data_IF_284057333278
#
_entry.id   IF_284057333278
#
_cell.length_a   1.000
_cell.length_b   1.000
_cell.length_c   1.000
_cell.angle_alpha   90.00
_cell.angle_beta   90.00
_cell.angle_gamma   90.00
#
_symmetry.space_group_name_H-M   'P 1'
#
loop_
_entity.id
_entity.type
_entity.pdbx_description
1 polymer ?
#
# COMPACT_ATOMS: atom_id res chain seq x y z
N UNK A 1 28.80 -14.68 -2.43
CA UNK A 1 28.97 -15.32 -2.75
C UNK A 1 28.11 -15.84 -4.12
N UNK A 2 28.36 -16.05 -5.32
CA UNK A 2 28.08 -15.52 -6.37
C UNK A 2 26.79 -17.66 -6.72
N UNK A 3 27.28 -18.39 -5.72
CA UNK A 3 26.87 -19.71 -5.84
C UNK A 3 25.41 -19.57 -5.28
N UNK A 4 25.61 -19.44 -4.11
CA UNK A 4 24.57 -19.07 -3.08
C UNK A 4 23.35 -17.89 -3.70
N UNK A 5 23.80 -16.77 -4.36
CA UNK A 5 23.00 -16.15 -4.88
C UNK A 5 21.73 -16.76 -6.46
N UNK A 6 22.40 -17.70 -7.14
CA UNK A 6 21.99 -18.36 -8.28
C UNK A 6 20.88 -19.35 -7.30
N UNK A 7 21.37 -19.99 -6.17
CA UNK A 7 20.23 -20.97 -5.64
C UNK A 7 19.67 -20.73 -4.97
N UNK A 8 19.98 -19.14 -4.68
CA UNK A 8 18.68 -18.27 -3.82
C UNK A 8 17.11 -17.84 -5.07
N UNK A 9 18.15 -16.97 -5.52
CA UNK A 9 17.26 -16.98 -7.19
C UNK A 9 16.71 -17.61 -7.79
N UNK A 10 17.04 -18.98 -7.69
CA UNK A 10 16.02 -20.41 -8.59
C UNK A 10 15.37 -20.87 -7.48
N UNK A 11 14.97 -20.32 -6.64
CA UNK A 11 14.52 -20.70 -4.94
C UNK A 11 13.12 -19.71 -5.39
N UNK A 12 13.85 -18.16 -5.56
CA UNK A 12 12.60 -17.11 -5.42
C UNK A 12 12.01 -17.33 -7.02
N UNK A 13 12.12 -17.31 -7.87
CA UNK A 13 11.74 -18.16 -9.17
C UNK A 13 10.59 -18.88 -8.70
N UNK A 14 11.10 -20.10 -8.66
CA UNK A 14 10.36 -21.25 -8.27
C UNK A 14 8.85 -21.29 -7.54
N UNK A 15 9.20 -20.15 -5.73
CA UNK A 15 8.22 -19.70 -5.65
C UNK A 15 7.30 -18.97 -5.75
N UNK A 16 7.81 -17.81 -6.75
CA UNK A 16 6.92 -16.62 -7.82
C UNK A 16 5.77 -17.52 -8.90
N UNK A 17 6.64 -18.87 -9.58
CA UNK A 17 6.17 -19.68 -10.37
C UNK A 17 4.73 -19.98 -9.71
N UNK A 18 5.20 -20.83 -8.25
CA UNK A 18 4.30 -21.55 -7.50
C UNK A 18 3.07 -20.77 -7.42
N UNK A 19 3.16 -19.53 -6.50
CA UNK A 19 2.29 -18.49 -6.34
C UNK A 19 1.36 -17.93 -7.98
N UNK A 20 1.78 -17.80 -8.59
CA UNK A 20 1.18 -17.49 -9.98
C UNK A 20 -0.05 -18.37 -10.54
N UNK A 21 1.44 -19.90 -10.55
CA UNK A 21 0.14 -21.12 -10.75
C UNK A 21 -1.21 -20.69 -10.22
N UNK A 22 -0.77 -21.15 -8.72
CA UNK A 22 -2.44 -20.88 -7.54
C UNK A 22 -3.40 -19.59 -7.65
N UNK A 23 -2.88 -19.06 -8.23
CA UNK A 23 -3.84 -17.65 -8.81
C UNK A 23 -4.45 -18.18 -10.37
N UNK A 24 -3.71 -18.08 -11.38
CA UNK A 24 -4.44 -18.71 -12.66
C UNK A 24 -4.71 -20.17 -12.94
N UNK A 25 -4.33 -21.04 -12.61
CA UNK A 25 -5.27 -22.18 -12.91
C UNK A 25 -6.55 -22.24 -11.77
N UNK A 26 -6.84 -22.38 -12.79
CA UNK A 26 -8.73 -23.07 -12.26
C UNK A 26 -8.74 -24.11 -11.31
N UNK A 27 -9.53 -23.99 -10.42
CA UNK A 27 -9.59 -25.06 -8.81
C UNK A 27 -8.62 -25.05 -7.84
N UNK A 28 -7.72 -23.94 -7.91
CA UNK A 28 -6.38 -24.10 -7.30
C UNK A 28 -7.03 -23.10 -6.10
N UNK A 29 -6.17 -23.36 -4.93
CA UNK A 29 -6.88 -22.51 -3.66
C UNK A 29 -6.52 -20.63 -3.74
N UNK A 30 -5.62 -20.09 -4.59
CA UNK A 30 -6.02 -19.03 -4.70
C UNK A 30 -6.83 -18.45 -6.05
N UNK A 31 -6.89 -19.09 -6.96
CA UNK A 31 -7.84 -18.92 -8.25
C UNK A 31 -9.08 -18.21 -8.00
N UNK A 32 -9.58 -17.05 -8.53
CA UNK A 32 -10.96 -16.69 -8.17
C UNK A 32 -11.65 -16.63 -9.29
N UNK A 33 -12.84 -17.56 -9.45
CA UNK A 33 -14.17 -17.66 -10.36
C UNK A 33 -14.43 -16.22 -10.65
N UNK A 34 -14.89 -15.53 -11.61
CA UNK A 34 -16.04 -14.19 -12.10
C UNK A 34 -17.09 -14.74 -12.58
N UNK A 35 -17.97 -13.92 -12.02
CA UNK A 35 -19.51 -14.47 -12.73
C UNK A 35 -19.95 -12.99 -12.69
N UNK A 36 -21.02 -13.23 -14.27
CA UNK A 36 -21.35 -11.50 -14.15
C UNK A 36 -22.00 -11.41 -12.78
N UNK A 37 -22.52 -10.17 -12.57
CA UNK A 37 -23.34 -9.76 -11.28
C UNK A 37 -24.87 -9.83 -11.36
N UNK A 38 -25.56 -10.47 -10.77
CA UNK A 38 -26.95 -10.69 -11.16
C UNK A 38 -27.82 -9.18 -10.86
N UNK A 39 -26.91 -8.21 -10.03
CA UNK A 39 -27.71 -6.67 -9.75
C UNK A 39 -26.96 -5.85 -10.63
N UNK A 40 -26.07 -6.21 -11.33
CA UNK A 40 -25.26 -5.25 -12.66
C UNK A 40 -24.98 -5.85 -13.62
N UNK A 41 -25.86 -6.01 -14.79
CA UNK A 41 -25.66 -6.52 -16.35
C UNK A 41 -24.00 -5.79 -16.37
N UNK A 42 -22.95 -6.81 -17.05
CA UNK A 42 -22.05 -6.70 -17.58
C UNK A 42 -20.54 -6.25 -16.56
N UNK A 43 -21.08 -6.04 -15.14
CA UNK A 43 -19.97 -6.51 -14.70
C UNK A 43 -19.42 -7.46 -13.48
N UNK A 44 -18.45 -8.03 -13.74
CA UNK A 44 -17.99 -9.12 -13.19
C UNK A 44 -17.53 -8.74 -12.19
N UNK A 45 -17.69 -10.30 -10.96
CA UNK A 45 -18.31 -10.22 -9.24
C UNK A 45 -17.40 -11.36 -9.31
N UNK A 46 -16.01 -11.37 -8.33
CA UNK A 46 -15.79 -12.57 -7.84
C UNK A 46 -16.73 -13.93 -7.57
N UNK A 47 -16.69 -14.86 -7.90
CA UNK A 47 -17.03 -16.24 -7.03
C UNK A 47 -16.61 -17.19 -6.73
N UNK A 48 -17.48 -17.85 -5.72
CA UNK A 48 -16.98 -18.83 -5.08
C UNK A 48 -17.75 -20.00 -5.50
N UNK A 49 -17.07 -21.14 -5.26
CA UNK A 49 -17.65 -22.80 -5.59
C UNK A 49 -18.38 -23.23 -4.19
N UNK A 50 -19.51 -23.84 -4.77
CA UNK A 50 -20.39 -23.93 -3.50
C UNK A 50 -20.39 -25.51 -3.67
N UNK A 51 -19.71 -26.51 -3.12
CA UNK A 51 -20.49 -27.60 -3.13
C UNK A 51 -22.00 -27.82 -2.18
N UNK A 52 -22.71 -28.51 -3.37
CA UNK A 52 -24.25 -28.89 -2.37
C UNK A 52 -23.94 -30.06 -1.89
N UNK A 53 -24.19 -30.35 -0.85
CA UNK A 53 -24.81 -31.49 0.23
C UNK A 53 -26.34 -32.06 -0.33
N UNK A 54 -25.72 -33.67 -0.66
CA UNK A 54 -26.72 -34.56 -1.05
C UNK A 54 -28.05 -33.72 -0.29
N UNK A 55 -29.33 -32.94 -1.60
CA UNK A 55 -30.37 -31.99 -1.07
C UNK A 55 -30.65 -31.01 -0.55
N UNK A 56 -29.58 -30.79 -0.37
CA UNK A 56 -29.99 -28.91 -0.56
C UNK A 56 -30.31 -28.31 -1.41
N UNK A 57 -30.77 -27.02 -1.58
CA UNK A 57 -31.36 -26.22 -2.69
C UNK A 57 -30.28 -25.22 -3.02
N UNK A 58 -30.47 -25.01 -4.58
CA UNK A 58 -29.00 -23.92 -5.07
C UNK A 58 -29.27 -22.78 -4.37
N UNK A 59 -28.22 -21.74 -3.30
CA UNK A 59 -28.43 -20.96 -3.32
C UNK A 59 -28.56 -20.23 -3.89
N UNK A 60 -29.25 -18.64 -3.65
CA UNK A 60 -29.75 -17.60 -4.95
C UNK A 60 -29.03 -17.25 -5.65
N UNK A 61 -28.93 -16.78 -6.64
CA UNK A 61 -27.86 -16.38 -7.53
C UNK A 61 -26.57 -16.76 -8.05
N UNK A 62 -26.79 -18.43 -8.26
CA UNK A 62 -25.95 -19.18 -8.50
C UNK A 62 -25.88 -19.56 -9.60
N UNK A 63 -24.99 -19.77 -10.66
CA UNK A 63 -24.22 -20.03 -11.94
C UNK A 63 -23.87 -21.17 -12.04
N UNK A 64 -24.72 -21.87 -12.49
CA UNK A 64 -23.79 -23.16 -13.19
C UNK A 64 -22.80 -22.93 -14.48
N UNK A 65 -21.41 -22.91 -13.82
CA UNK A 65 -20.28 -22.83 -15.08
C UNK A 65 -19.03 -24.18 -15.17
N UNK A 66 -18.84 -24.39 -16.59
CA UNK A 66 -18.14 -25.85 -16.46
C UNK A 66 -18.28 -26.56 -15.19
N UNK A 67 -19.73 -27.13 -15.07
CA UNK A 67 -19.80 -27.88 -14.28
C UNK A 67 -20.00 -28.01 -12.80
N UNK A 68 -19.52 -26.31 -12.68
CA UNK A 68 -18.94 -26.10 -10.99
C UNK A 68 -20.61 -25.20 -10.54
N UNK A 69 -20.81 -25.49 -9.46
CA UNK A 69 -22.00 -24.48 -8.89
C UNK A 69 -21.30 -22.88 -8.62
N UNK A 70 -21.30 -21.95 -8.66
CA UNK A 70 -20.81 -20.44 -8.57
C UNK A 70 -21.56 -19.48 -7.69
N UNK A 71 -21.44 -19.35 -6.89
CA UNK A 71 -22.34 -18.34 -6.07
C UNK A 71 -21.66 -16.62 -6.03
N UNK A 72 -21.46 -15.76 -5.93
CA UNK A 72 -21.15 -14.22 -6.25
C UNK A 72 -20.41 -14.73 -4.47
N UNK A 73 -18.94 -14.13 -4.67
CA UNK A 73 -18.65 -13.95 -3.29
C UNK A 73 -19.17 -12.77 -2.28
N UNK A 74 -19.69 -13.12 -1.25
CA UNK A 74 -19.42 -11.51 0.15
C UNK A 74 -18.24 -11.05 -0.32
N UNK A 75 -16.88 -11.35 -1.06
CA UNK A 75 -15.96 -10.71 -1.08
C UNK A 75 -15.55 -9.58 -2.30
N UNK A 76 -15.44 -8.59 -2.32
CA UNK A 76 -15.36 -7.94 -3.23
C UNK A 76 -13.86 -8.04 -4.16
N UNK A 77 -13.06 -8.68 -3.00
CA UNK A 77 -11.64 -8.62 -3.58
C UNK A 77 -11.51 -10.74 -4.15
N UNK A 78 -10.24 -10.38 -5.08
CA UNK A 78 -10.46 -12.16 -5.32
C UNK A 78 -9.26 -12.55 -4.11
N UNK A 79 -9.78 -13.60 -3.55
CA UNK A 79 -9.13 -14.35 -2.46
C UNK A 79 -6.91 -14.12 -2.45
N UNK A 80 -6.83 -14.04 -3.26
CA UNK A 80 -5.10 -14.21 -3.99
C UNK A 80 -5.09 -12.43 -3.34
N UNK A 81 -5.72 -11.32 -3.01
CA UNK A 81 -5.32 -10.12 -3.17
C UNK A 81 -5.47 -9.65 -1.43
N UNK A 82 -6.44 -10.92 -0.75
CA UNK A 82 -6.36 -10.92 0.41
C UNK A 82 -5.08 -11.32 1.16
N UNK A 83 -4.25 -12.60 0.34
CA UNK A 83 -3.46 -13.16 0.82
C UNK A 83 -2.25 -12.65 0.13
N UNK A 84 -2.34 -11.48 -0.45
CA UNK A 84 -0.87 -10.66 -1.01
C UNK A 84 0.17 -10.57 -0.36
N UNK A 85 -0.22 -10.08 0.74
CA UNK A 85 1.17 -9.97 1.82
C UNK A 85 1.42 -11.00 2.67
N UNK A 86 0.60 -11.70 3.26
CA UNK A 86 1.75 -13.31 3.62
C UNK A 86 2.73 -14.07 2.19
N UNK A 87 1.86 -14.24 1.32
CA UNK A 87 2.21 -14.54 0.00
C UNK A 87 3.87 -14.15 -0.15
N UNK A 88 3.83 -12.60 -0.29
CA UNK A 88 4.81 -11.49 -0.40
C UNK A 88 6.00 -12.61 0.88
N UNK A 89 5.93 -12.40 1.63
CA UNK A 89 6.34 -13.20 2.83
C UNK A 89 7.16 -14.09 2.39
N UNK A 90 5.91 -15.38 2.40
CA UNK A 90 6.84 -16.70 1.86
C UNK A 90 7.83 -16.48 1.18
N UNK A 91 7.13 -15.98 -0.53
CA UNK A 91 8.00 -15.49 -1.26
C UNK A 91 9.74 -14.83 -1.36
N UNK A 92 9.78 -14.13 0.04
CA UNK A 92 11.13 -13.48 0.18
C UNK A 92 11.98 -13.94 1.46
N UNK A 93 10.95 -14.74 2.60
CA UNK A 93 11.43 -15.63 3.50
C UNK A 93 12.22 -16.82 3.39
N UNK A 94 12.10 -17.84 2.56
CA UNK A 94 12.03 -19.21 1.46
C UNK A 94 13.55 -18.67 0.99
N UNK A 95 13.23 -17.76 0.52
CA UNK A 95 14.83 -17.79 -0.56
C UNK A 95 15.87 -16.82 0.23
N UNK A 96 15.61 -16.22 1.16
CA UNK A 96 16.69 -15.44 2.08
C UNK A 96 16.94 -16.87 3.08
N UNK A 97 16.64 -17.88 3.98
CA UNK A 97 16.98 -18.59 5.06
C UNK A 97 17.68 -19.22 3.70
N UNK A 98 17.12 -19.97 2.54
CA UNK A 98 18.47 -20.59 1.72
C UNK A 98 19.49 -19.69 1.43
N UNK A 99 19.79 -18.80 0.93
CA UNK A 99 20.66 -17.73 0.95
C UNK A 99 21.64 -18.02 2.16
N UNK A 100 20.87 -17.58 3.35
CA UNK A 100 21.85 -17.80 4.63
C UNK A 100 21.85 -19.21 5.18
N UNK A 101 21.95 -20.04 4.78
CA UNK A 101 21.96 -21.57 4.68
C UNK A 101 23.56 -22.14 3.63
N UNK A 102 23.20 -21.45 2.56
CA UNK A 102 24.23 -21.98 1.60
C UNK A 102 25.52 -21.05 1.94
N UNK A 103 25.37 -19.84 2.66
CA UNK A 103 26.36 -19.21 3.11
C UNK A 103 27.02 -19.44 4.47
N UNK A 104 26.33 -20.34 5.19
CA UNK A 104 26.31 -20.74 5.96
C UNK A 104 26.83 -19.93 7.73
N UNK A 105 25.79 -18.76 7.56
CA UNK A 105 25.17 -17.86 8.05
C UNK A 105 24.23 -17.93 8.69
N UNK A 106 23.18 -19.09 8.51
CA UNK A 106 22.34 -20.22 9.30
C UNK A 106 22.76 -20.93 9.56
N UNK A 107 22.94 -22.18 10.35
CA UNK A 107 23.26 -23.21 10.62
C UNK A 107 22.30 -24.32 10.98
N UNK A 108 21.00 -23.76 12.05
CA UNK A 108 20.26 -24.18 12.45
C UNK A 108 19.03 -23.18 12.61
N UNK A 109 18.11 -23.73 13.26
CA UNK A 109 16.65 -23.19 13.24
C UNK A 109 16.55 -22.26 14.55
N UNK A 110 17.54 -22.22 15.24
CA UNK A 110 17.59 -21.02 16.24
C UNK A 110 18.19 -19.83 15.79
N UNK A 111 19.39 -19.97 14.63
CA UNK A 111 19.83 -18.94 13.91
C UNK A 111 18.45 -17.96 13.33
N UNK A 112 17.62 -19.00 12.69
CA UNK A 112 16.51 -18.41 11.81
C UNK A 112 15.80 -18.01 12.99
N UNK A 113 15.00 -18.10 14.12
CA UNK A 113 14.57 -17.58 15.09
C UNK A 113 15.16 -16.46 15.61
N UNK A 114 16.51 -16.41 15.61
CA UNK A 114 17.27 -14.93 16.08
C UNK A 114 17.48 -14.06 15.34
N UNK A 115 16.69 -14.03 13.59
CA UNK A 115 16.89 -12.90 13.01
C UNK A 115 15.81 -12.48 12.90
N UNK A 116 14.53 -13.51 12.84
CA UNK A 116 13.70 -12.74 12.83
C UNK A 116 13.28 -12.55 14.20
N UNK A 117 13.58 -12.52 15.22
CA UNK A 117 13.60 -11.69 16.50
C UNK A 117 14.00 -10.51 16.61
N UNK A 118 15.28 -10.46 15.59
CA UNK A 118 15.95 -9.08 15.92
C UNK A 118 15.52 -8.52 14.86
N UNK A 119 14.93 -9.13 13.97
CA UNK A 119 14.14 -7.98 12.60
C UNK A 119 12.53 -7.43 13.39
N UNK A 120 11.70 -8.02 14.49
CA UNK A 120 10.83 -7.96 15.53
C UNK A 120 11.29 -6.67 16.35
N UNK A 121 12.56 -6.86 16.76
CA UNK A 121 13.31 -5.94 17.66
C UNK A 121 13.21 -4.43 17.02
N UNK A 122 13.51 -4.55 15.62
CA UNK A 122 13.95 -3.35 14.68
C UNK A 122 12.54 -2.71 14.41
N UNK A 123 11.59 -3.17 14.52
CA UNK A 123 10.18 -2.51 14.45
C UNK A 123 9.34 -2.11 15.68
N UNK A 124 10.04 -2.08 17.17
CA UNK A 124 9.78 -2.05 18.18
C UNK A 124 8.93 -0.22 18.27
N UNK A 125 9.63 0.32 17.74
CA UNK A 125 9.25 2.09 17.60
C UNK A 125 7.79 1.81 16.81
N UNK A 126 7.64 1.34 15.61
CA UNK A 126 6.98 0.87 14.80
C UNK A 126 5.27 0.77 15.89
N UNK A 127 5.71 -0.51 16.21
CA UNK A 127 4.63 -1.07 17.41
C UNK A 127 4.18 -0.29 18.46
N UNK A 128 5.03 0.35 18.99
CA UNK A 128 4.18 1.11 20.14
C UNK A 128 3.51 2.69 18.94
N UNK A 129 4.27 2.91 17.97
CA UNK A 129 3.19 3.87 17.71
C UNK A 129 1.92 3.74 17.07
N UNK A 130 2.30 2.16 16.17
CA UNK A 130 0.74 1.61 15.83
C UNK A 130 -0.27 1.77 16.95
N UNK A 131 0.53 1.07 18.15
CA UNK A 131 -0.77 1.20 19.49
C UNK A 131 -1.31 2.57 19.78
N UNK A 132 -0.53 3.48 19.94
CA UNK A 132 -1.41 4.89 19.81
C UNK A 132 -1.62 5.37 19.20
N UNK A 133 -1.30 5.24 17.93
CA UNK A 133 -2.34 5.57 16.21
C UNK A 133 -3.80 4.60 16.79
N UNK A 134 -3.48 3.32 16.83
CA UNK A 134 -4.96 2.98 17.28
C UNK A 134 -5.82 3.42 18.17
N UNK A 135 -5.20 4.03 19.10
CA UNK A 135 -5.50 4.29 20.59
C UNK A 135 -6.44 6.00 19.90
N UNK A 136 -5.90 6.73 19.12
CA UNK A 136 -6.30 8.26 18.66
C UNK A 136 -7.34 7.91 17.53
N UNK A 137 -7.12 7.23 16.98
CA UNK A 137 -8.24 6.38 15.77
C UNK A 137 -9.62 6.21 16.41
N UNK A 138 -9.71 5.17 17.70
CA UNK A 138 -10.88 4.76 18.25
C UNK A 138 -11.02 5.76 18.90
N UNK A 139 -10.73 6.56 19.71
CA UNK A 139 -11.13 7.80 20.51
C UNK A 139 -11.41 8.82 19.41
N UNK A 140 -10.83 9.07 18.72
CA UNK A 140 -11.62 10.28 17.70
C UNK A 140 -12.89 9.97 16.67
N UNK A 141 -12.70 8.47 16.29
CA UNK A 141 -14.20 7.75 16.06
C UNK A 141 -15.16 7.76 17.41
N UNK A 142 -14.87 7.57 18.46
CA UNK A 142 -15.54 7.49 19.28
C UNK A 142 -16.50 9.02 19.67
N UNK A 143 -15.37 9.85 19.80
CA UNK A 143 -15.92 11.48 19.97
C UNK A 143 -16.78 11.83 18.79
N UNK A 144 -17.08 10.97 17.48
CA UNK A 144 -17.37 11.72 16.25
C UNK A 144 -16.71 13.05 15.62
N UNK A 145 -15.33 13.24 16.28
CA UNK A 145 -14.41 14.44 15.60
C UNK A 145 -14.07 14.00 14.23
N UNK A 146 -13.78 12.93 13.76
CA UNK A 146 -13.73 12.12 12.95
C UNK A 146 -14.56 12.82 11.65
N UNK A 147 -16.10 12.30 11.91
CA UNK A 147 -17.42 12.63 11.21
C UNK A 147 -17.39 14.00 11.18
N UNK A 148 -17.21 15.03 12.22
CA UNK A 148 -17.26 16.46 11.87
C UNK A 148 -16.33 17.15 11.02
N UNK A 149 -15.26 16.77 11.87
CA UNK A 149 -14.24 17.11 10.68
C UNK A 149 -13.84 16.89 9.63
N UNK A 150 -14.71 15.74 8.63
CA UNK A 150 -14.83 15.20 7.37
C UNK A 150 -15.72 16.25 7.21
N UNK A 151 -16.76 16.74 7.52
CA UNK A 151 -18.14 17.10 7.43
C UNK A 151 -17.65 18.54 6.76
N UNK A 152 -16.78 19.47 7.79
CA UNK A 152 -16.87 20.15 7.49
C UNK A 152 -15.89 21.10 6.43
N UNK A 153 -14.61 20.28 6.50
CA UNK A 153 -13.74 20.25 5.19
C UNK A 153 -14.53 19.76 4.23
N UNK A 154 -14.58 18.52 4.22
CA UNK A 154 -15.54 18.37 2.71
C UNK A 154 -16.15 19.77 2.83
N UNK A 155 -17.03 19.84 3.24
CA UNK A 155 -18.02 21.21 2.67
C UNK A 155 -17.24 22.35 2.41
N UNK A 156 -16.51 22.59 2.90
CA UNK A 156 -15.46 24.25 2.61
C UNK A 156 -14.84 23.40 1.32
N UNK A 157 -14.19 22.02 0.80
CA UNK A 157 -14.09 21.80 -0.26
C UNK A 157 -14.62 22.13 -1.15
N UNK A 158 -15.75 21.03 -0.69
CA UNK A 158 -17.16 21.14 -1.84
C UNK A 158 -17.66 22.59 -2.37
N UNK A 159 -17.67 23.63 -1.38
CA UNK A 159 -18.23 25.16 -1.62
C UNK A 159 -17.07 25.50 -2.56
N UNK A 160 -15.73 25.09 -2.55
CA UNK A 160 -14.73 26.08 -3.01
C UNK A 160 -14.82 25.89 -4.90
N UNK A 161 -15.45 24.45 -5.23
CA UNK A 161 -15.76 23.97 -6.36
C UNK A 161 -14.42 23.56 -6.68
N UNK A 162 -13.42 23.46 -6.35
CA UNK A 162 -11.90 23.13 -7.00
C UNK A 162 -11.89 21.91 -7.70
N UNK A 163 -11.33 21.48 -8.95
CA UNK A 163 -11.07 20.26 -9.35
C UNK A 163 -10.28 19.71 -8.81
N UNK A 164 -10.07 18.14 -8.99
CA UNK A 164 -9.80 17.13 -8.45
C UNK A 164 -8.08 17.02 -8.83
N UNK A 165 -7.92 17.45 -10.29
CA UNK A 165 -6.12 18.14 -10.24
C UNK A 165 -5.19 18.90 -8.74
N UNK A 166 -6.58 20.13 -8.69
CA UNK A 166 -5.74 21.09 -7.52
C UNK A 166 -5.91 20.49 -6.58
N UNK A 167 -7.08 19.83 -6.02
CA UNK A 167 -7.53 19.41 -4.40
C UNK A 167 -6.13 18.05 -4.40
N UNK A 168 -5.86 17.11 -5.53
CA UNK A 168 -4.97 16.35 -5.29
C UNK A 168 -3.16 16.91 -5.58
N UNK A 169 -2.81 18.43 -6.15
CA UNK A 169 -1.43 19.26 -5.97
C UNK A 169 -1.45 20.05 -4.60
N UNK A 170 -2.58 20.00 -4.07
CA UNK A 170 -2.70 20.88 -2.90
C UNK A 170 -2.53 19.86 -1.60
N UNK A 171 -2.69 18.74 -1.91
CA UNK A 171 -2.48 18.02 -0.89
C UNK A 171 -0.85 17.11 -0.63
N UNK A 172 -0.20 16.90 -2.00
CA UNK A 172 0.87 16.71 -2.58
C UNK A 172 1.92 17.97 -1.33
N UNK A 173 1.28 18.95 -1.75
CA UNK A 173 2.52 19.88 -1.69
C UNK A 173 2.31 20.30 0.19
N UNK A 174 0.96 20.29 0.86
CA UNK A 174 0.52 19.79 1.99
C UNK A 174 1.59 18.75 3.23
N UNK A 175 1.68 17.51 2.42
CA UNK A 175 2.65 16.73 2.60
C UNK A 175 3.77 16.61 2.61
N UNK A 176 3.88 17.18 1.13
CA UNK A 176 5.78 17.50 1.45
C UNK A 176 6.24 18.82 2.52
N UNK A 177 5.44 19.42 3.06
CA UNK A 177 5.36 20.29 3.96
C UNK A 177 5.51 19.82 5.44
N UNK A 178 4.44 19.06 5.47
CA UNK A 178 4.23 18.09 6.83
C UNK A 178 5.53 16.97 6.80
N UNK A 179 6.44 16.63 5.87
CA UNK A 179 7.37 15.68 5.82
C UNK A 179 8.83 16.14 6.01
N UNK A 180 8.66 17.34 6.33
CA UNK A 180 9.92 18.57 6.53
C UNK A 180 10.14 18.62 8.07
N UNK A 181 8.95 18.11 8.55
CA UNK A 181 9.09 18.22 10.16
C UNK A 181 8.50 16.90 10.98
N UNK A 182 8.21 15.65 9.93
CA UNK A 182 8.10 14.42 10.63
C UNK A 182 8.44 13.33 9.77
N UNK A 183 9.54 13.04 10.11
CA UNK A 183 10.37 12.44 8.91
C UNK A 183 10.04 10.57 8.40
N UNK A 184 8.95 9.96 9.31
CA UNK A 184 7.90 8.82 9.29
C UNK A 184 7.41 8.85 8.58
N UNK A 185 7.38 7.90 7.63
CA UNK A 185 5.95 7.56 6.51
C UNK A 185 5.08 7.77 7.00
N UNK A 186 5.17 6.38 8.07
CA UNK A 186 3.92 5.57 9.10
C UNK A 186 3.10 6.89 9.84
N UNK A 187 3.69 7.32 10.56
CA UNK A 187 3.58 8.32 11.51
C UNK A 187 2.41 9.80 11.22
N UNK A 188 3.21 10.22 9.94
CA UNK A 188 2.47 10.68 9.31
C UNK A 188 0.97 10.42 8.38
N UNK A 189 1.37 9.24 7.75
CA UNK A 189 -0.13 8.63 7.51
C UNK A 189 -1.24 8.08 8.19
N UNK A 190 -0.58 8.00 9.77
CA UNK A 190 -2.06 6.94 10.88
C UNK A 190 -2.27 8.87 11.05
N UNK A 191 -1.70 10.04 11.44
CA UNK A 191 -2.44 11.04 11.28
C UNK A 191 -3.30 11.74 10.59
N UNK A 192 -2.92 11.52 8.68
CA UNK A 192 -3.68 12.05 7.90
C UNK A 192 -4.82 10.98 7.55
N UNK A 193 -4.63 9.84 7.40
CA UNK A 193 -5.50 9.08 7.16
C UNK A 193 -7.17 8.92 7.50
N UNK A 194 -6.95 9.50 8.90
CA UNK A 194 -8.83 9.19 9.37
C UNK A 194 -9.29 10.79 9.02
N UNK A 195 -8.21 11.88 8.55
CA UNK A 195 -8.66 13.41 8.38
C UNK A 195 -8.93 13.51 6.92
N UNK A 196 -7.82 12.68 6.31
CA UNK A 196 -8.12 13.79 4.45
C UNK A 196 -9.07 12.56 4.33
N UNK A 197 -8.80 11.27 4.30
CA UNK A 197 -9.41 10.37 3.58
C UNK A 197 -11.23 10.24 3.15
N UNK A 198 -11.67 10.48 4.46
CA UNK A 198 -13.15 11.08 4.61
C UNK A 198 -13.63 12.11 4.08
N UNK A 199 -12.86 13.34 3.92
CA UNK A 199 -12.68 14.39 3.84
C UNK A 199 -13.05 14.28 2.15
N UNK A 200 -12.25 14.08 1.46
CA UNK A 200 -11.21 13.77 0.01
C UNK A 200 -12.64 12.90 -0.67
N UNK A 201 -13.15 11.59 0.14
CA UNK A 201 -14.59 10.32 -0.14
C UNK A 201 -15.63 11.26 -0.80
N UNK A 202 -15.84 12.59 0.27
CA UNK A 202 -17.31 13.39 0.26
C UNK A 202 -16.81 14.25 -0.66
N UNK A 203 -15.66 14.57 -1.60
CA UNK A 203 -15.86 15.49 -2.74
C UNK A 203 -15.16 14.43 -4.07
N UNK A 204 -16.12 13.66 -4.11
CA UNK A 204 -15.70 12.47 -4.76
C UNK A 204 -14.38 11.87 -5.26
N UNK A 205 -13.27 11.84 -4.11
CA UNK A 205 -12.05 11.11 -4.61
C UNK A 205 -11.90 9.77 -3.53
N UNK A 206 -11.54 8.65 -4.04
CA UNK A 206 -11.23 7.88 -3.89
C UNK A 206 -9.92 7.80 -2.69
N UNK A 207 -10.06 6.60 -1.73
CA UNK A 207 -9.34 6.32 -0.57
C UNK A 207 -8.00 6.22 -0.92
N UNK A 208 -7.81 5.52 -2.44
CA UNK A 208 -6.64 4.70 -2.84
C UNK A 208 -6.05 5.86 -3.52
N UNK A 209 -6.58 6.87 -3.97
CA UNK A 209 -5.88 8.11 -5.09
C UNK A 209 -5.41 9.14 -3.85
N UNK A 210 -6.15 9.76 -2.24
CA UNK A 210 -5.32 9.97 -1.76
C UNK A 210 -4.23 9.72 -1.04
N UNK A 211 -4.15 8.06 -1.04
CA UNK A 211 -3.21 7.45 -0.89
C UNK A 211 -1.99 7.41 -1.55
N UNK A 212 -1.97 7.77 -2.62
CA UNK A 212 -1.13 8.05 -3.85
C UNK A 212 -0.94 8.86 -3.91
N UNK A 213 -1.56 9.96 -3.70
CA UNK A 213 -1.06 11.11 -3.64
C UNK A 213 -0.13 11.73 -2.37
N UNK A 214 -0.55 10.96 -1.09
CA UNK A 214 0.27 10.80 0.04
C UNK A 214 1.40 10.46 -0.22
N UNK A 215 1.67 9.37 -0.59
CA UNK A 215 2.97 8.55 -0.61
C UNK A 215 4.04 9.23 -1.92
N UNK A 216 3.51 10.36 -2.77
CA UNK A 216 3.86 10.91 -3.60
C UNK A 216 4.65 12.44 -2.86
N UNK A 217 3.67 12.77 -1.87
CA UNK A 217 4.04 14.38 -1.05
C UNK A 217 5.22 13.72 0.09
N UNK A 218 5.11 12.57 0.55
CA UNK A 218 6.27 12.08 1.92
C UNK A 218 7.50 11.57 0.71
N UNK A 219 6.87 11.26 -0.15
CA UNK A 219 8.75 10.41 -1.11
C UNK A 219 9.70 11.07 -1.26
N UNK A 220 9.10 12.65 -1.52
CA UNK A 220 9.98 13.69 -2.60
C UNK A 220 10.55 14.23 -1.72
N UNK A 221 10.34 15.10 -0.91
CA UNK A 221 11.06 15.55 0.31
C UNK A 221 12.01 15.28 0.74
N UNK A 222 11.89 13.69 1.05
CA UNK A 222 12.95 12.96 1.89
C UNK A 222 14.18 13.31 2.20
N UNK A 223 14.73 13.77 1.04
CA UNK A 223 16.20 14.28 1.04
C UNK A 223 16.63 15.28 1.23
N UNK A 224 15.70 16.42 1.41
CA UNK A 224 16.15 17.71 2.29
C UNK A 224 15.51 17.89 3.36
N UNK A 225 14.69 16.88 3.93
CA UNK A 225 14.10 16.76 5.57
C UNK A 225 15.46 16.73 6.69
N UNK A 226 15.62 17.23 7.18
CA UNK A 226 16.72 18.06 8.24
C UNK A 226 16.70 16.77 9.42
N UNK A 227 15.41 16.59 9.43
CA UNK A 227 14.76 15.63 11.04
C UNK A 227 14.67 14.09 10.69
N UNK A 228 15.44 13.92 9.16
CA UNK A 228 15.18 12.87 9.15
C UNK A 228 16.66 11.71 9.29
N UNK A 229 15.91 10.16 9.97
CA UNK A 229 17.59 9.57 10.57
C UNK A 229 18.68 9.44 9.72
N UNK A 230 18.44 9.13 8.31
CA UNK A 230 19.09 9.15 7.75
C UNK A 230 19.93 10.34 6.81
N UNK A 231 19.66 11.24 7.43
CA UNK A 231 20.50 12.54 7.22
C UNK A 231 21.50 12.61 7.73
N UNK A 232 21.78 12.29 8.78
CA UNK A 232 22.98 12.27 9.29
C UNK A 232 24.06 10.95 8.67
N UNK A 233 23.34 9.75 8.05
CA UNK A 233 24.26 8.43 7.86
C UNK A 233 25.13 9.19 6.26
N UNK A 234 23.71 10.05 5.53
CA UNK A 234 24.14 10.69 3.82
C UNK A 234 25.51 11.69 4.19
N UNK A 235 25.72 12.48 5.30
CA UNK A 235 26.11 13.71 5.96
C UNK A 235 27.79 13.15 5.73
N UNK A 236 27.31 12.27 6.74
CA UNK A 236 29.04 10.89 7.21
C UNK A 236 29.67 10.59 5.83
N UNK A 237 28.69 10.01 4.85
CA UNK A 237 28.86 9.39 3.48
C UNK A 237 29.75 11.01 2.46
N UNK A 238 29.00 12.01 2.78
CA UNK A 238 29.64 13.35 1.96
C UNK A 238 30.65 13.69 2.48
N UNK A 239 30.94 13.37 3.98
CA UNK A 239 32.14 14.02 4.33
C UNK A 239 33.15 13.48 3.75
N UNK A 240 33.16 12.40 3.25
CA UNK A 240 34.23 11.32 2.84
C UNK A 240 34.78 12.16 1.56
N UNK A 241 33.79 12.84 0.99
CA UNK A 241 34.20 13.06 -0.40
C UNK A 241 34.53 14.31 -0.64
N UNK A 242 33.63 15.39 0.21
CA UNK A 242 33.47 17.04 0.02
C UNK A 242 33.28 16.85 1.64
N UNK A 243 35.03 17.78 2.42
CA UNK A 243 34.91 17.01 3.98
C UNK A 243 34.52 18.92 4.41
N UNK A 244 34.41 19.83 3.60
CA UNK A 244 33.86 20.88 3.90
C UNK A 244 32.58 21.39 3.64
N UNK A 245 31.72 20.10 3.24
CA UNK A 245 30.38 20.19 3.16
C UNK A 245 29.55 19.91 4.17
N UNK A 246 28.72 20.69 4.24
CA UNK A 246 27.72 20.91 5.68
C UNK A 246 26.11 19.89 5.49
N UNK A 247 24.92 20.31 6.13
CA UNK A 247 24.03 20.13 5.84
C UNK A 247 23.43 20.82 5.14
N UNK A 248 23.82 21.89 4.98
CA UNK A 248 22.91 22.63 4.17
C UNK A 248 23.74 22.53 2.65
N UNK A 249 24.69 22.19 2.62
CA UNK A 249 25.58 21.83 1.40
C UNK A 249 24.15 20.87 0.61
N UNK A 250 24.23 19.76 1.52
CA UNK A 250 23.79 18.41 1.03
C UNK A 250 22.47 18.88 0.45
N UNK A 251 21.31 19.89 1.47
CA UNK A 251 19.98 20.25 1.17
C UNK A 251 19.88 20.99 -0.08
N UNK A 252 21.43 21.72 -0.50
CA UNK A 252 20.82 22.35 -1.92
C UNK A 252 21.57 21.83 -2.81
N UNK A 253 21.93 20.87 -2.70
CA UNK A 253 22.35 19.89 -3.71
C UNK A 253 21.50 19.10 -3.99
N UNK A 254 20.23 18.25 -3.19
CA UNK A 254 19.45 17.72 -3.37
C UNK A 254 18.08 18.39 -3.88
N UNK A 255 18.07 19.69 -3.34
CA UNK A 255 16.65 20.36 -3.72
C UNK A 255 16.02 20.57 -5.23
N UNK A 256 17.15 20.50 -6.65
CA UNK A 256 16.88 20.79 -7.59
C UNK A 256 16.38 19.28 -7.40
N UNK A 257 16.87 17.91 -7.38
CA UNK A 257 16.16 16.13 -7.52
C UNK A 257 14.50 16.69 -6.45
N UNK A 258 14.48 17.32 -5.39
CA UNK A 258 13.15 17.19 -4.88
C UNK A 258 11.88 17.54 -5.52
N UNK A 259 12.54 19.44 -6.46
CA UNK A 259 11.87 19.88 -7.58
C UNK A 259 11.77 19.47 -8.44
N UNK A 260 12.64 18.79 -9.31
CA UNK A 260 12.09 18.07 -10.20
C UNK A 260 11.17 16.35 -10.46
N UNK A 261 11.56 15.80 -8.78
CA UNK A 261 10.63 14.51 -8.76
C UNK A 261 8.98 14.80 -8.42
N UNK A 262 8.75 15.85 -7.81
CA UNK A 262 7.88 16.82 -7.01
C UNK A 262 6.98 16.77 -8.57
N UNK A 263 7.82 17.17 -9.78
CA UNK A 263 6.50 18.08 -10.58
C UNK A 263 6.48 16.96 -11.58
N UNK A 264 7.68 16.23 -12.17
CA UNK A 264 7.19 14.45 -12.61
C UNK A 264 6.63 13.69 -11.91
N UNK A 265 6.44 13.65 -10.79
CA UNK A 265 5.29 12.58 -9.94
C UNK A 265 4.22 13.04 -10.18
N UNK A 266 3.95 14.63 -9.56
CA UNK A 266 2.42 14.81 -9.96
C UNK A 266 1.51 15.30 -11.34
N UNK A 267 3.11 15.32 -12.16
CA UNK A 267 2.05 15.43 -13.73
C UNK A 267 2.08 13.40 -13.77
N UNK A 268 2.71 12.84 -13.87
CA UNK A 268 2.32 11.44 -13.80
C UNK A 268 1.02 11.21 -13.23
N UNK A 269 0.74 11.48 -12.15
CA UNK A 269 -0.12 11.05 -11.41
C UNK A 269 -1.77 11.99 -11.99
N UNK A 270 -1.14 12.93 -12.26
CA UNK A 270 -2.46 14.12 -12.86
C UNK A 270 -2.81 13.69 -14.20
N UNK A 271 -1.93 12.90 -15.46
CA UNK A 271 -2.21 12.20 -16.05
C UNK A 271 -2.60 11.04 -15.93
N UNK A 272 -2.17 10.32 -15.01
CA UNK A 272 -3.19 9.04 -14.74
C UNK A 272 -4.51 8.93 -14.87
N UNK A 273 -4.69 10.08 -13.78
CA UNK A 273 -6.52 10.45 -13.06
C UNK A 273 -7.25 11.04 -14.47
N UNK A 274 -6.51 11.07 -15.70
CA UNK A 274 -6.33 11.87 -16.82
C UNK A 274 -7.59 10.47 -17.20
N UNK A 275 -6.33 9.61 -17.71
CA UNK A 275 -6.82 8.16 -18.20
C UNK A 275 -7.79 7.84 -17.89
N UNK A 276 -8.13 7.72 -16.72
CA UNK A 276 -9.18 6.83 -15.79
C UNK A 276 -8.48 5.69 -15.41
N UNK A 277 -7.08 5.29 -15.60
CA UNK A 277 -6.98 4.10 -15.20
C UNK A 277 -6.76 3.83 -14.05
N UNK A 278 -7.35 2.80 -13.32
CA UNK A 278 -7.21 2.13 -12.13
C UNK A 278 -5.76 1.88 -11.16
N UNK A 279 -5.66 2.63 -10.33
CA UNK A 279 -4.36 2.69 -9.35
C UNK A 279 -3.95 1.05 -9.15
N UNK A 280 -4.87 -0.15 -9.32
CA UNK A 280 -4.65 -1.25 -8.89
C UNK A 280 -6.08 -2.40 -9.44
N UNK A 281 -5.64 -3.29 -8.90
CA UNK A 281 -7.23 -4.05 -8.87
C UNK A 281 -8.07 -3.56 -8.16
N UNK A 282 -9.15 -2.87 -8.36
CA UNK A 282 -10.50 -2.13 -7.81
C UNK A 282 -9.82 -1.37 -7.31
N UNK A 283 -8.88 -0.59 -7.28
CA UNK A 283 -8.34 0.70 -7.23
C UNK A 283 -8.95 1.96 -8.27
N UNK A 284 -10.20 2.33 -7.50
CA UNK A 284 -11.15 3.07 -7.89
C UNK A 284 -10.04 5.11 -8.03
N UNK A 285 -10.56 5.49 -9.09
CA UNK A 285 -10.26 7.13 -9.15
C UNK A 285 -11.20 8.00 -8.72
N UNK A 286 -12.76 7.65 -8.74
CA UNK A 286 -13.77 8.10 -7.97
C UNK A 286 -14.50 7.56 -7.04
N UNK A 287 -14.87 8.28 -5.95
CA UNK A 287 -15.27 7.79 -4.91
C UNK A 287 -17.24 8.24 -5.12
N UNK A 288 -17.90 7.21 -5.90
CA UNK A 288 -19.19 7.86 -5.73
C UNK A 288 -19.89 8.18 -4.63
N UNK A 289 -20.69 9.14 -4.42
CA UNK A 289 -21.34 9.84 -3.45
C UNK A 289 -22.51 8.48 -3.22
N UNK A 290 -22.51 8.28 -1.88
CA UNK A 290 -23.66 7.32 -1.49
C UNK A 290 -25.13 7.89 -1.52
N UNK A 291 -26.05 6.87 -2.95
CA UNK A 291 -27.25 7.40 -3.36
C UNK A 291 -27.98 6.89 -1.87
#
# INVERSE_FOLDING_TARGET
DWRALKISTCVFIAGLVVVLALIMIPGSPLYTYQIESPTNPGQMVAAEVVELADGQASPKGSVEQDGLLLVPSANIFPRWVKAIVPLVFIVFIIPGIVYGVVQKKIRSDRDVTRLLTDSMAGMASIIVMAFFAGQFVEHFKYSGLDKMLAMTGGQALGQTALPTSLLLVAFILMTMCFNMFVGSMSAKYTMFAPIFIPMFMMVGIAPELTQCAYRIGDSVTNCITPLNPYMVIMLAFMKNIAPKGGMGTLISTMLPFTIVFTIVWTLLLLVWVWLGIPLGPDGHLVYPPPN
#
